data_IF_523331699513
#
_entry.id   IF_523331699513
#
_cell.length_a   1.000
_cell.length_b   1.000
_cell.length_c   1.000
_cell.angle_alpha   90.00
_cell.angle_beta   90.00
_cell.angle_gamma   90.00
#
_symmetry.space_group_name_H-M   'P 1'
#
loop_
_entity.id
_entity.type
_entity.pdbx_description
1 polymer ?
#
# COMPACT_ATOMS: atom_id res chain seq x y z
N UNK A 1 -0.39 20.00 41.81
CA UNK A 1 -0.41 21.16 41.21
C UNK A 1 0.23 22.29 41.52
N UNK A 2 1.27 22.28 42.39
CA UNK A 2 2.27 23.06 42.31
C UNK A 2 3.63 22.90 41.44
N UNK A 3 3.45 21.62 40.95
CA UNK A 3 4.48 20.89 40.07
C UNK A 3 4.29 21.87 38.78
N UNK A 4 3.49 21.28 38.24
CA UNK A 4 3.10 21.58 36.95
C UNK A 4 2.86 23.53 36.21
N UNK A 5 2.89 23.77 37.55
CA UNK A 5 2.61 25.76 37.14
C UNK A 5 4.66 26.02 37.77
N UNK A 6 5.37 25.24 38.26
CA UNK A 6 6.62 25.34 38.14
C UNK A 6 7.25 24.98 36.73
N UNK A 7 7.23 23.82 36.32
CA UNK A 7 7.44 23.24 35.23
C UNK A 7 6.88 24.55 33.73
N UNK A 8 5.79 25.06 33.97
CA UNK A 8 5.14 25.94 33.37
C UNK A 8 6.18 27.28 33.10
N UNK A 9 6.41 27.24 33.92
CA UNK A 9 7.23 29.23 34.15
C UNK A 9 8.52 28.50 34.05
N UNK A 10 9.04 27.43 34.63
CA UNK A 10 10.28 27.07 33.58
C UNK A 10 10.82 27.02 32.25
N UNK A 11 9.79 26.40 31.44
CA UNK A 11 9.82 26.67 30.08
C UNK A 11 8.89 28.36 29.96
N UNK A 12 8.91 28.99 29.87
CA UNK A 12 8.51 30.03 29.84
C UNK A 12 9.45 31.08 29.92
N UNK A 13 10.65 30.32 30.86
CA UNK A 13 11.65 31.24 31.29
C UNK A 13 12.93 30.74 29.69
N UNK A 14 12.74 29.75 29.52
CA UNK A 14 13.56 28.99 28.32
C UNK A 14 12.82 29.10 26.70
N UNK A 15 12.27 29.92 27.11
CA UNK A 15 11.24 30.06 25.41
C UNK A 15 11.90 29.83 24.07
N UNK A 16 12.81 30.25 23.75
CA UNK A 16 13.60 29.43 22.75
C UNK A 16 14.13 28.32 22.87
N UNK A 17 14.61 27.81 23.73
CA UNK A 17 15.09 26.64 23.99
C UNK A 17 13.57 25.22 23.54
N UNK A 18 13.02 25.80 24.43
CA UNK A 18 11.59 25.16 24.41
C UNK A 18 10.68 25.04 23.28
N UNK A 19 10.69 26.28 22.48
CA UNK A 19 10.26 26.36 20.97
C UNK A 19 11.13 25.90 19.99
N UNK A 20 11.79 25.78 19.90
CA UNK A 20 13.07 24.72 19.01
C UNK A 20 13.16 23.39 19.16
N UNK A 21 12.66 22.98 20.62
CA UNK A 21 12.84 21.47 20.62
C UNK A 21 11.43 21.07 20.30
N UNK A 22 9.94 22.05 20.61
CA UNK A 22 8.63 21.49 20.45
C UNK A 22 8.41 21.79 18.88
N UNK A 23 9.30 22.53 18.21
CA UNK A 23 9.51 22.30 16.72
C UNK A 23 10.09 21.21 15.69
N UNK A 24 11.47 21.13 16.69
CA UNK A 24 11.89 19.88 16.26
C UNK A 24 10.91 18.86 16.56
N UNK A 25 10.47 18.39 17.32
CA UNK A 25 9.54 17.11 17.69
C UNK A 25 8.16 17.18 16.30
N UNK A 26 7.80 18.26 16.88
CA UNK A 26 6.59 18.50 15.90
C UNK A 26 6.49 18.20 14.08
N UNK A 27 8.01 18.67 13.87
CA UNK A 27 8.78 18.33 12.21
C UNK A 27 9.05 16.54 12.08
N UNK A 28 9.46 16.18 13.44
CA UNK A 28 9.71 15.31 12.93
C UNK A 28 8.24 14.31 13.02
N UNK A 29 7.25 14.39 14.19
CA UNK A 29 6.27 13.39 14.06
C UNK A 29 5.45 13.90 12.82
N UNK A 30 5.39 15.51 12.19
CA UNK A 30 4.38 15.97 10.89
C UNK A 30 5.65 14.68 9.74
N UNK A 31 6.42 14.78 9.60
CA UNK A 31 6.87 13.99 8.57
C UNK A 31 7.23 12.55 8.44
N UNK A 32 6.50 11.82 9.58
CA UNK A 32 6.06 11.06 9.85
C UNK A 32 4.79 10.29 9.57
N UNK A 33 3.71 11.13 10.38
CA UNK A 33 2.61 10.93 9.90
C UNK A 33 1.91 11.28 8.46
N UNK A 34 3.09 12.31 7.77
CA UNK A 34 2.64 12.83 6.38
C UNK A 34 3.02 11.41 5.40
N UNK A 35 4.34 10.96 5.68
CA UNK A 35 4.77 9.54 5.10
C UNK A 35 4.27 8.86 5.32
N UNK A 36 3.35 8.18 6.26
CA UNK A 36 2.11 7.16 6.33
C UNK A 36 1.07 7.72 5.01
N UNK A 37 0.35 9.01 5.43
CA UNK A 37 -0.67 9.65 5.27
C UNK A 37 -0.75 9.18 3.72
N UNK A 38 0.61 9.37 3.11
CA UNK A 38 0.55 10.02 2.04
C UNK A 38 0.76 8.70 0.93
N UNK A 39 1.43 7.54 1.71
CA UNK A 39 1.44 6.11 1.43
C UNK A 39 0.14 4.84 1.57
N UNK A 40 -0.69 5.89 2.36
CA UNK A 40 -2.48 5.47 2.86
C UNK A 40 -3.00 5.93 1.63
N UNK A 41 -3.08 7.12 1.25
CA UNK A 41 -3.85 8.02 0.47
C UNK A 41 -3.84 7.38 -1.05
N UNK A 42 -2.22 7.28 -1.24
CA UNK A 42 -1.85 6.58 -2.51
C UNK A 42 -2.48 5.12 -3.00
N UNK A 43 -2.30 4.37 -1.40
CA UNK A 43 -3.27 2.96 -1.95
C UNK A 43 -4.46 3.17 -1.93
N UNK A 44 -5.14 3.64 -1.50
CA UNK A 44 -6.90 4.10 -1.55
C UNK A 44 -7.00 4.66 -2.87
N UNK A 45 -6.53 5.53 -3.27
CA UNK A 45 -7.01 5.87 -4.44
C UNK A 45 -6.90 5.03 -5.95
N UNK A 46 -5.65 4.08 -5.61
CA UNK A 46 -5.57 2.72 -6.49
C UNK A 46 -6.47 1.40 -6.46
N UNK A 47 -6.44 1.32 -5.34
CA UNK A 47 -7.74 0.56 -4.88
C UNK A 47 -9.15 0.86 -5.98
N UNK A 48 -9.87 2.12 -5.40
CA UNK A 48 -11.20 2.71 -6.19
C UNK A 48 -11.16 3.11 -7.39
N UNK A 49 -9.61 2.80 -8.31
CA UNK A 49 -9.78 2.80 -9.82
C UNK A 49 -10.36 1.38 -10.17
N UNK A 50 -10.12 0.11 -9.29
CA UNK A 50 -10.73 -0.70 -10.15
C UNK A 50 -12.16 -1.56 -10.13
N UNK A 51 -13.51 -0.85 -10.21
CA UNK A 51 -14.42 -1.40 -10.32
C UNK A 51 -14.60 -2.43 -10.60
N UNK A 52 -15.66 -3.11 -10.27
CA UNK A 52 -15.85 -4.75 -11.05
C UNK A 52 -15.16 -5.60 -10.29
N UNK A 53 -13.91 -5.48 -9.47
CA UNK A 53 -12.93 -6.74 -8.86
C UNK A 53 -13.21 -7.16 -7.40
N UNK A 54 -13.61 -7.84 -6.88
CA UNK A 54 -13.63 -7.73 -5.54
C UNK A 54 -12.29 -7.83 -5.24
N UNK A 55 -11.87 -8.96 -5.40
CA UNK A 55 -10.35 -9.84 -5.00
C UNK A 55 -9.32 -9.99 -5.94
N UNK A 56 -8.06 -9.30 -5.58
CA UNK A 56 -6.98 -9.93 -6.61
C UNK A 56 -6.01 -10.83 -5.67
N UNK A 57 -6.21 -12.18 -6.20
CA UNK A 57 -5.27 -13.37 -5.30
C UNK A 57 -3.74 -13.56 -6.56
N UNK A 58 -2.87 -13.28 -5.32
CA UNK A 58 -1.78 -13.26 -6.09
C UNK A 58 -0.48 -14.53 -4.96
N UNK A 59 0.44 -14.94 -5.39
CA UNK A 59 1.59 -15.72 -4.32
C UNK A 59 1.76 -14.66 -3.42
N UNK A 60 2.49 -14.99 -2.60
CA UNK A 60 2.84 -14.50 -0.92
C UNK A 60 3.97 -12.96 -1.54
N UNK A 61 3.21 -12.36 -1.22
CA UNK A 61 3.75 -10.73 -1.72
C UNK A 61 3.48 -9.52 -0.52
N UNK A 62 3.37 -8.60 -1.00
CA UNK A 62 2.99 -7.38 0.02
C UNK A 62 1.71 -6.78 -1.19
N UNK A 63 0.70 -6.96 -0.42
CA UNK A 63 -0.38 -6.59 -1.24
C UNK A 63 -0.55 -5.22 -1.93
N UNK A 64 0.19 -3.97 -1.62
CA UNK A 64 0.10 -2.93 -2.53
C UNK A 64 1.13 -3.52 -3.90
N UNK A 65 1.90 -4.53 -3.65
CA UNK A 65 2.37 -4.57 -5.16
C UNK A 65 2.52 -5.62 -5.57
N UNK A 66 1.25 -6.52 -5.05
CA UNK A 66 0.34 -7.35 -5.94
C UNK A 66 -0.56 -6.43 -7.07
N UNK A 67 -1.37 -5.81 -5.78
CA UNK A 67 -2.17 -4.67 -6.59
C UNK A 67 -1.39 -4.01 -7.63
N UNK A 68 -0.18 -3.03 -7.87
CA UNK A 68 0.29 -2.38 -8.46
C UNK A 68 0.60 -3.15 -9.91
N UNK A 69 1.45 -4.33 -9.29
CA UNK A 69 1.84 -5.20 -10.53
C UNK A 69 0.59 -5.98 -11.48
N UNK A 70 -0.51 -6.39 -10.71
CA UNK A 70 -1.52 -6.87 -11.74
C UNK A 70 -2.09 -6.00 -12.76
N UNK A 71 -2.38 -4.65 -11.79
CA UNK A 71 -3.68 -3.88 -12.06
C UNK A 71 -2.65 -2.76 -13.23
N UNK A 72 -1.91 -1.82 -12.72
CA UNK A 72 -1.19 -1.00 -13.26
C UNK A 72 0.13 -1.50 -13.81
N UNK A 73 0.74 -2.86 -14.00
CA UNK A 73 1.94 -3.43 -14.06
C UNK A 73 3.53 -2.42 -13.99
N UNK A 74 3.27 -2.28 -12.52
CA UNK A 74 3.87 -1.12 -11.86
C UNK A 74 4.87 -2.42 -10.71
N UNK A 75 5.94 -2.60 -10.82
CA UNK A 75 6.73 -2.99 -9.86
C UNK A 75 7.29 -4.20 -10.63
N UNK A 76 8.34 -5.00 -9.53
CA UNK A 76 8.61 -6.03 -10.16
C UNK A 76 7.64 -7.84 -9.58
N UNK A 77 7.83 -8.11 -11.06
CA UNK A 77 7.12 -10.05 -10.58
C UNK A 77 7.09 -10.37 -9.52
N UNK A 78 5.91 -10.67 -8.80
CA UNK A 78 5.61 -11.38 -8.05
C UNK A 78 5.37 -12.60 -8.27
N UNK A 79 5.51 -14.03 -7.42
CA UNK A 79 5.48 -14.91 -7.84
C UNK A 79 4.29 -15.44 -8.08
N UNK A 80 4.93 -16.77 -9.05
CA UNK A 80 3.36 -17.21 -9.65
C UNK A 80 2.63 -18.36 -8.35
N UNK A 81 1.41 -17.91 -8.88
CA UNK A 81 0.52 -18.93 -8.16
C UNK A 81 0.20 -20.03 -9.16
N UNK A 82 0.34 -21.81 -8.62
CA UNK A 82 0.49 -22.50 -9.16
C UNK A 82 -1.30 -22.78 -9.90
N UNK A 83 -1.08 -23.29 -11.20
CA UNK A 83 -2.11 -23.85 -11.96
C UNK A 83 -3.36 -24.58 -11.28
N UNK A 84 -3.08 -25.45 -10.33
CA UNK A 84 -3.61 -26.51 -9.78
C UNK A 84 -4.12 -25.47 -8.24
N UNK A 85 -3.57 -24.61 -7.90
CA UNK A 85 -4.21 -23.50 -6.86
C UNK A 85 -5.56 -22.85 -7.47
N UNK A 86 -5.07 -22.28 -8.57
CA UNK A 86 -6.41 -21.62 -9.17
C UNK A 86 -7.35 -22.23 -9.38
N UNK A 87 -7.06 -23.59 -10.23
CA UNK A 87 -8.24 -24.45 -10.32
C UNK A 87 -9.10 -24.72 -9.37
N UNK A 88 -8.50 -24.71 -7.98
CA UNK A 88 -8.93 -24.98 -6.79
C UNK A 88 -10.10 -23.72 -6.31
N UNK A 89 -9.34 -22.37 -6.77
CA UNK A 89 -10.15 -21.30 -5.79
C UNK A 89 -11.18 -21.01 -6.98
N UNK A 90 -10.98 -20.98 -8.85
CA UNK A 90 -12.02 -20.93 -9.60
C UNK A 90 -12.95 -22.16 -9.33
N UNK A 91 -13.29 -23.34 -8.71
CA UNK A 91 -14.19 -24.10 -8.27
C UNK A 91 -14.94 -23.92 -6.92
N UNK A 92 -14.40 -23.08 -6.19
CA UNK A 92 -15.42 -22.61 -4.96
C UNK A 92 -16.31 -22.27 -5.06
N UNK A 93 -17.52 -22.36 -4.46
CA UNK A 93 -18.89 -22.25 -4.14
C UNK A 93 -19.03 -20.84 -4.61
N UNK A 94 -18.29 -19.98 -3.49
CA UNK A 94 -18.29 -18.05 -3.42
C UNK A 94 -17.82 -17.67 -4.85
N UNK A 95 -17.34 -18.46 -5.59
CA UNK A 95 -16.48 -17.56 -6.20
C UNK A 95 -17.37 -17.78 -7.92
N UNK A 96 -18.09 -16.36 -8.46
CA UNK A 96 -18.84 -16.77 -9.40
C UNK A 96 -17.99 -16.79 -10.52
N UNK A 97 -16.88 -15.70 -10.72
CA UNK A 97 -16.03 -15.43 -12.01
C UNK A 97 -14.61 -15.31 -11.50
N UNK A 98 -13.84 -16.03 -12.19
CA UNK A 98 -12.36 -15.48 -11.92
C UNK A 98 -11.95 -15.26 -13.53
N UNK A 99 -10.75 -14.77 -13.57
CA UNK A 99 -9.62 -14.54 -14.69
C UNK A 99 -8.33 -14.58 -14.45
N UNK A 100 -7.67 -16.03 -14.76
CA UNK A 100 -6.55 -15.59 -14.62
C UNK A 100 -5.34 -14.91 -15.00
N UNK A 101 -4.47 -13.98 -14.93
CA UNK A 101 -3.29 -13.11 -15.71
C UNK A 101 -2.11 -13.80 -15.46
N UNK A 102 -1.47 -14.07 -16.65
CA UNK A 102 0.19 -14.20 -16.50
C UNK A 102 0.65 -12.95 -16.91
N UNK A 103 1.89 -12.40 -16.49
CA UNK A 103 2.69 -11.02 -16.49
C UNK A 103 4.05 -11.43 -16.30
N UNK A 104 4.59 -11.30 -17.58
CA UNK A 104 6.39 -11.12 -17.16
C UNK A 104 6.82 -11.24 -18.66
N UNK A 105 5.93 -11.80 -19.79
CA UNK A 105 7.03 -11.49 -21.08
C UNK A 105 7.16 -10.25 -21.65
N UNK A 106 7.94 -10.07 -22.52
CA UNK A 106 7.60 -8.64 -23.53
C UNK A 106 7.72 -8.84 -25.18
N UNK A 107 6.94 -8.81 -25.67
CA UNK A 107 7.37 -9.18 -27.30
C UNK A 107 7.28 -7.53 -27.84
N UNK A 108 8.46 -7.98 -28.16
CA UNK A 108 8.74 -6.41 -29.57
C UNK A 108 8.44 -5.07 -28.63
N UNK A 109 8.94 -5.00 -27.31
CA UNK A 109 8.88 -3.87 -26.42
C UNK A 109 7.38 -3.83 -26.05
N UNK A 110 6.46 -4.35 -26.56
CA UNK A 110 5.11 -4.55 -25.53
C UNK A 110 4.83 -5.46 -24.27
N UNK A 111 4.49 -5.00 -23.06
CA UNK A 111 4.15 -5.61 -22.42
C UNK A 111 3.41 -7.34 -22.45
N UNK A 112 3.31 -8.53 -22.75
CA UNK A 112 2.79 -9.49 -23.04
C UNK A 112 1.98 -10.25 -21.47
N UNK A 113 0.26 -9.76 -21.69
CA UNK A 113 -0.22 -10.62 -20.52
C UNK A 113 -0.80 -11.88 -21.32
N UNK A 114 -0.97 -13.05 -20.45
CA UNK A 114 -1.43 -14.42 -20.90
C UNK A 114 -3.13 -14.17 -19.98
N UNK A 115 -3.77 -14.55 -20.55
CA UNK A 115 -4.82 -14.90 -20.15
C UNK A 115 -5.89 -15.99 -20.29
N UNK A 116 -7.28 -16.41 -20.04
CA UNK A 116 -8.08 -17.39 -20.94
C UNK A 116 -8.61 -16.50 -22.12
N UNK A 117 -8.98 -16.81 -23.44
CA UNK A 117 -9.92 -16.53 -24.32
C UNK A 117 -11.58 -17.13 -23.60
N UNK A 118 -12.13 -16.01 -23.65
CA UNK A 118 -12.96 -17.06 -23.40
C UNK A 118 -13.95 -16.23 -25.04
#
# INVERSE_FOLDING_TARGET
MKTLLLALRSLRNRRTTALLTISAIAISVALLLGVEKMRTAAREGFANTVSGVDLIVGARSGQLNLLLYSVFRVGDATANVSWQSYQKIARHPDVDWTIPISLGDSHRGFRVMGTTGQ
#
